data_IF_116048735283
#
_entry.id   IF_116048735283
#
_cell.length_a   1.000
_cell.length_b   1.000
_cell.length_c   1.000
_cell.angle_alpha   90.00
_cell.angle_beta   90.00
_cell.angle_gamma   90.00
#
_symmetry.space_group_name_H-M   'P 1'
#
loop_
_entity.id
_entity.type
_entity.pdbx_description
1 polymer ?
#
# COMPACT_ATOMS: atom_id res chain seq x y z
N UNK A 1 -13.99 -55.21 -9.90
CA UNK A 1 -14.02 -53.89 -10.73
C UNK A 1 -14.30 -53.02 -9.70
N UNK A 2 -13.11 -52.65 -9.08
CA UNK A 2 -13.11 -51.31 -8.27
C UNK A 2 -12.61 -50.43 -9.36
N UNK A 3 -13.55 -49.05 -9.45
CA UNK A 3 -12.93 -48.16 -10.27
C UNK A 3 -12.64 -46.96 -9.53
N UNK A 4 -11.35 -46.46 -9.73
CA UNK A 4 -10.30 -45.31 -8.78
C UNK A 4 -11.01 -44.21 -9.51
N UNK A 5 -11.37 -43.39 -8.63
CA UNK A 5 -11.89 -41.94 -8.93
C UNK A 5 -10.38 -41.08 -8.80
N UNK A 6 -9.88 -40.35 -9.68
CA UNK A 6 -8.81 -40.05 -9.55
C UNK A 6 -9.28 -38.40 -8.80
N UNK A 7 -9.23 -38.09 -7.45
CA UNK A 7 -8.94 -36.90 -6.71
C UNK A 7 -8.70 -35.57 -7.66
N UNK A 8 -9.17 -34.78 -8.32
CA UNK A 8 -8.14 -33.86 -8.86
C UNK A 8 -7.86 -32.44 -7.98
N UNK A 9 -6.56 -32.52 -8.26
CA UNK A 9 -6.05 -31.47 -6.50
C UNK A 9 -6.30 -30.49 -6.99
N UNK A 10 -6.70 -29.42 -6.98
CA UNK A 10 -6.41 -27.95 -7.35
C UNK A 10 -5.28 -27.19 -7.72
N UNK A 11 -4.72 -27.08 -8.45
CA UNK A 11 -3.40 -26.61 -9.06
C UNK A 11 -3.63 -25.28 -8.35
N UNK A 12 -2.23 -24.99 -7.36
CA UNK A 12 -1.91 -24.28 -6.83
C UNK A 12 -1.54 -23.16 -7.97
N UNK A 13 -1.97 -21.68 -7.29
CA UNK A 13 -1.84 -20.22 -7.71
C UNK A 13 -0.56 -20.42 -8.21
N UNK A 14 -0.18 -19.93 -9.74
CA UNK A 14 0.70 -19.94 -10.76
C UNK A 14 1.73 -18.32 -9.34
N UNK A 15 3.12 -18.70 -8.56
CA UNK A 15 3.36 -18.01 -8.01
C UNK A 15 3.34 -16.63 -8.89
N UNK A 16 3.45 -15.84 -8.04
CA UNK A 16 3.44 -14.05 -9.31
C UNK A 16 5.08 -13.56 -9.05
N UNK A 17 5.37 -13.51 -10.34
CA UNK A 17 7.12 -12.71 -10.12
C UNK A 17 7.30 -11.52 -9.38
N UNK A 18 8.02 -11.76 -8.42
CA UNK A 18 8.53 -11.08 -7.33
C UNK A 18 8.76 -9.70 -7.94
N UNK A 19 9.08 -8.40 -7.38
CA UNK A 19 9.19 -6.96 -7.86
C UNK A 19 10.52 -6.88 -8.28
N UNK A 20 11.27 -7.12 -7.56
CA UNK A 20 12.89 -7.51 -7.83
C UNK A 20 13.24 -8.63 -9.16
N UNK A 21 12.36 -9.42 -9.21
CA UNK A 21 12.42 -10.30 -10.67
C UNK A 21 12.15 -9.45 -11.89
N UNK A 22 11.54 -8.89 -11.70
CA UNK A 22 10.87 -8.13 -12.95
C UNK A 22 11.53 -6.53 -12.99
N UNK A 23 11.81 -6.47 -11.60
CA UNK A 23 13.54 -4.76 -11.89
C UNK A 23 14.34 -5.64 -12.78
N UNK A 24 14.71 -6.52 -12.58
CA UNK A 24 15.78 -7.15 -13.02
C UNK A 24 15.78 -7.49 -14.50
N UNK A 25 14.58 -8.12 -14.39
CA UNK A 25 13.88 -8.11 -16.25
C UNK A 25 14.01 -6.56 -17.52
N UNK A 26 13.43 -5.66 -15.99
CA UNK A 26 13.39 -4.20 -16.84
C UNK A 26 14.50 -3.24 -17.07
N UNK A 27 15.33 -4.26 -16.26
CA UNK A 27 17.11 -3.82 -16.31
C UNK A 27 17.93 -3.92 -17.42
N UNK A 28 17.64 -5.21 -17.50
CA UNK A 28 18.18 -6.09 -18.77
C UNK A 28 17.76 -6.06 -20.20
N UNK A 29 16.52 -5.43 -20.42
CA UNK A 29 16.14 -5.05 -21.27
C UNK A 29 16.86 -3.95 -22.34
N UNK A 30 16.87 -4.53 -23.49
CA UNK A 30 17.75 -3.58 -23.96
C UNK A 30 17.19 -2.33 -24.65
N UNK A 31 18.32 -1.17 -24.56
CA UNK A 31 17.55 0.20 -24.72
C UNK A 31 17.66 0.65 -26.05
N UNK A 32 16.72 0.11 -27.05
CA UNK A 32 16.25 0.10 -28.28
C UNK A 32 16.11 2.35 -28.46
N UNK A 33 17.34 2.47 -28.59
CA UNK A 33 17.63 3.72 -29.63
C UNK A 33 16.86 2.99 -31.09
N UNK A 34 15.71 3.75 -31.59
CA UNK A 34 15.22 3.92 -32.97
C UNK A 34 14.85 2.41 -32.97
N UNK A 35 13.53 2.27 -33.18
CA UNK A 35 12.50 1.54 -33.97
C UNK A 35 11.33 1.49 -33.72
N UNK A 36 10.66 2.04 -34.18
CA UNK A 36 8.67 2.09 -34.97
C UNK A 36 8.53 0.62 -34.95
N UNK A 37 8.16 -0.03 -33.48
CA UNK A 37 7.50 -1.33 -33.69
C UNK A 37 6.56 -0.94 -32.55
N UNK A 38 5.36 -0.71 -32.10
CA UNK A 38 3.78 -1.06 -31.26
C UNK A 38 4.14 -1.79 -30.22
N UNK A 39 4.84 -3.02 -30.42
CA UNK A 39 4.90 -4.45 -29.56
C UNK A 39 5.66 -3.92 -28.33
N UNK A 40 7.04 -3.51 -28.74
CA UNK A 40 8.13 -3.66 -27.76
C UNK A 40 7.19 -2.57 -26.39
N UNK A 41 6.76 -1.74 -26.88
CA UNK A 41 6.44 -0.27 -25.99
C UNK A 41 5.04 -0.80 -25.18
N UNK A 42 4.45 -1.64 -25.34
CA UNK A 42 3.33 -2.56 -24.42
C UNK A 42 3.97 -3.41 -23.77
N UNK A 43 5.05 -4.49 -24.39
CA UNK A 43 5.61 -5.42 -23.45
C UNK A 43 6.39 -4.58 -22.21
N UNK A 44 7.01 -3.44 -22.28
CA UNK A 44 7.68 -2.66 -21.38
C UNK A 44 6.40 -2.00 -20.31
N UNK A 45 5.34 -1.46 -20.86
CA UNK A 45 4.32 -1.01 -20.30
C UNK A 45 3.52 -1.83 -19.23
N UNK A 46 3.41 -3.44 -19.87
CA UNK A 46 2.85 -4.54 -18.80
C UNK A 46 3.99 -5.03 -17.70
N UNK A 47 5.32 -4.84 -18.22
CA UNK A 47 5.92 -5.31 -17.30
C UNK A 47 5.91 -4.32 -16.14
N UNK A 48 6.17 -3.03 -16.50
CA UNK A 48 6.20 -2.17 -15.33
C UNK A 48 4.79 -2.20 -14.25
N UNK A 49 3.80 -2.02 -14.91
CA UNK A 49 2.58 -2.21 -14.35
C UNK A 49 2.47 -3.11 -13.39
N UNK A 50 2.88 -4.51 -13.73
CA UNK A 50 3.22 -5.29 -13.45
C UNK A 50 3.92 -5.27 -12.07
N UNK A 51 5.19 -4.76 -11.97
CA UNK A 51 6.28 -4.64 -11.16
C UNK A 51 5.56 -3.64 -10.05
N UNK A 52 4.98 -2.34 -10.34
CA UNK A 52 4.50 -1.57 -9.70
C UNK A 52 2.80 -2.18 -8.37
N UNK A 53 1.98 -2.78 -9.38
CA UNK A 53 1.71 -3.96 -8.50
C UNK A 53 2.32 -4.86 -7.47
N UNK A 54 3.30 -5.54 -7.91
CA UNK A 54 4.06 -5.99 -7.03
C UNK A 54 5.03 -5.65 -5.95
N UNK A 55 5.43 -4.59 -6.29
CA UNK A 55 5.80 -2.82 -5.16
C UNK A 55 4.45 -3.18 -4.23
N UNK A 56 3.31 -2.50 -4.25
CA UNK A 56 2.48 -2.51 -3.47
C UNK A 56 2.19 -4.00 -2.70
N UNK A 57 1.91 -4.66 -3.42
CA UNK A 57 1.87 -5.98 -2.81
C UNK A 57 2.42 -6.35 -1.41
N UNK A 58 4.04 -6.43 -2.06
CA UNK A 58 5.06 -6.49 -1.38
C UNK A 58 5.39 -5.92 0.18
N UNK A 59 4.63 -4.49 -0.29
CA UNK A 59 4.92 -3.80 1.00
C UNK A 59 3.64 -3.71 1.93
N UNK A 60 2.88 -3.69 1.54
CA UNK A 60 1.90 -4.45 2.70
C UNK A 60 1.81 -5.74 3.48
N UNK A 61 2.71 -6.33 2.95
CA UNK A 61 2.82 -7.66 3.29
C UNK A 61 3.26 -7.62 4.86
N UNK A 62 4.98 -6.85 4.67
CA UNK A 62 5.24 -6.67 5.60
C UNK A 62 5.37 -5.27 6.80
N UNK A 63 3.72 -4.77 6.20
CA UNK A 63 3.39 -3.68 7.02
C UNK A 63 4.11 -2.50 6.84
N UNK A 64 4.12 -1.94 5.54
CA UNK A 64 5.12 -0.91 5.15
C UNK A 64 3.83 0.07 5.57
N UNK A 65 4.59 1.20 6.53
CA UNK A 65 3.50 2.19 6.35
C UNK A 65 3.66 3.38 5.17
N UNK A 66 4.72 3.58 4.60
CA UNK A 66 4.92 4.34 3.39
C UNK A 66 5.46 3.58 2.28
N UNK A 67 5.63 3.70 1.35
CA UNK A 67 6.84 3.25 0.06
C UNK A 67 7.09 5.15 -0.83
N UNK A 68 8.00 5.15 -0.18
CA UNK A 68 8.73 6.20 -1.05
C UNK A 68 9.56 5.67 -2.82
N UNK A 69 9.08 6.29 -3.74
CA UNK A 69 9.72 6.66 -5.13
C UNK A 69 10.64 7.51 -5.33
N UNK A 70 12.03 7.59 -5.42
CA UNK A 70 12.71 8.65 -5.24
C UNK A 70 13.25 8.81 -7.05
N UNK A 71 12.85 9.72 -7.61
CA UNK A 71 13.47 10.35 -8.77
C UNK A 71 14.63 11.65 -9.09
N UNK A 72 15.66 10.77 -9.41
CA UNK A 72 17.14 11.90 -9.35
C UNK A 72 17.50 11.49 -10.89
N UNK A 73 18.09 12.82 -11.44
CA UNK A 73 18.43 13.17 -12.50
C UNK A 73 19.41 12.27 -12.95
N UNK A 74 19.66 11.81 -14.33
CA UNK A 74 20.38 10.57 -14.94
C UNK A 74 21.38 11.17 -14.69
N UNK A 75 22.50 9.96 -14.10
CA UNK A 75 22.35 8.79 -14.29
C UNK A 75 21.91 8.00 -13.55
N UNK A 76 21.08 9.03 -12.02
CA UNK A 76 21.10 8.25 -10.87
C UNK A 76 19.88 7.08 -11.66
N UNK A 77 19.73 6.03 -10.37
CA UNK A 77 18.29 5.47 -10.72
C UNK A 77 17.32 5.82 -9.84
N UNK A 78 16.64 5.12 -10.30
CA UNK A 78 14.93 5.71 -9.22
C UNK A 78 15.18 4.54 -7.78
N UNK A 79 15.00 5.53 -6.89
CA UNK A 79 15.24 4.35 -5.74
C UNK A 79 13.51 4.07 -4.99
N UNK A 80 13.64 2.70 -4.92
CA UNK A 80 12.21 2.21 -3.88
C UNK A 80 12.63 2.08 -2.94
N UNK A 81 11.78 2.37 -1.51
CA UNK A 81 12.27 2.11 -0.12
C UNK A 81 10.88 1.93 0.33
N UNK A 82 10.71 1.16 1.50
CA UNK A 82 9.83 0.69 2.43
C UNK A 82 10.00 0.92 3.84
N UNK A 83 9.15 2.41 4.10
CA UNK A 83 9.16 2.78 5.78
C UNK A 83 8.41 1.54 6.51
N UNK A 84 9.33 0.77 7.48
CA UNK A 84 8.80 -0.50 8.14
C UNK A 84 9.06 0.16 10.00
N UNK A 85 7.90 -0.15 10.55
CA UNK A 85 8.87 0.19 12.52
C UNK A 85 9.15 1.80 11.94
N UNK A 86 8.86 3.06 11.05
CA UNK A 86 9.29 3.84 11.21
C UNK A 86 10.66 3.79 10.57
N UNK A 87 11.55 3.31 10.73
CA UNK A 87 12.80 3.21 9.43
C UNK A 87 12.50 2.77 8.31
N UNK A 88 12.97 4.24 7.21
CA UNK A 88 13.17 3.53 5.52
C UNK A 88 14.39 2.69 5.59
N UNK A 89 14.01 1.71 4.59
CA UNK A 89 14.80 0.00 4.36
C UNK A 89 14.69 0.57 2.63
N UNK A 90 15.94 0.25 1.76
CA UNK A 90 15.98 0.13 0.44
C UNK A 90 15.36 -1.36 0.25
N UNK A 91 14.49 -0.91 -0.92
CA UNK A 91 13.77 -1.77 -1.44
C UNK A 91 14.46 -2.64 -2.78
N UNK A 92 14.38 -1.27 -3.85
CA UNK A 92 15.04 -1.88 -5.09
C UNK A 92 15.47 -0.78 -5.87
N UNK A 93 16.05 -0.42 -6.89
CA UNK A 93 16.79 0.06 -7.70
C UNK A 93 16.00 0.27 -9.60
N UNK A 94 15.76 1.09 -9.94
CA UNK A 94 15.50 0.48 -11.09
C UNK A 94 16.18 1.77 -12.02
N UNK A 95 16.46 1.28 -13.48
CA UNK A 95 17.39 2.28 -14.36
C UNK A 95 16.41 3.78 -14.83
N UNK A 96 17.50 4.82 -14.58
CA UNK A 96 16.65 6.21 -14.30
C UNK A 96 15.97 6.17 -15.57
N UNK A 97 15.24 5.66 -16.60
CA UNK A 97 14.56 5.48 -17.79
C UNK A 97 13.35 5.45 -17.23
N UNK A 98 13.12 4.65 -16.82
CA UNK A 98 11.47 4.29 -15.88
C UNK A 98 11.12 5.74 -15.20
N UNK A 99 11.97 6.62 -14.86
CA UNK A 99 11.44 7.84 -13.90
C UNK A 99 10.16 8.18 -14.34
N UNK A 100 9.96 8.63 -15.37
CA UNK A 100 8.44 9.39 -15.79
C UNK A 100 7.74 8.54 -16.30
N UNK A 101 7.89 7.48 -16.71
CA UNK A 101 6.82 6.75 -16.65
C UNK A 101 6.31 5.70 -15.25
N UNK A 102 6.80 5.41 -14.15
CA UNK A 102 6.61 4.70 -13.23
C UNK A 102 6.02 6.16 -12.51
N UNK A 103 6.12 7.15 -11.78
CA UNK A 103 5.35 8.43 -11.73
C UNK A 103 4.03 8.52 -12.52
N UNK A 104 3.90 8.49 -13.94
CA UNK A 104 2.86 8.47 -14.72
C UNK A 104 1.82 7.43 -14.44
N UNK A 105 2.49 5.89 -14.42
CA UNK A 105 1.52 5.39 -14.05
C UNK A 105 0.71 5.09 -12.73
N UNK A 106 1.82 5.49 -11.91
CA UNK A 106 0.62 5.80 -10.35
C UNK A 106 -0.08 6.82 -10.43
N UNK A 107 0.15 7.99 -11.01
CA UNK A 107 -1.03 9.23 -10.81
C UNK A 107 -2.18 8.59 -11.93
N UNK A 108 -2.06 7.85 -12.95
CA UNK A 108 -2.99 7.47 -13.32
C UNK A 108 -3.60 7.01 -12.28
N UNK A 109 -3.51 4.97 -11.96
CA UNK A 109 -3.92 4.45 -10.82
C UNK A 109 -4.76 5.69 -9.39
N UNK A 110 -3.77 6.59 -9.37
CA UNK A 110 -4.56 7.44 -8.18
C UNK A 110 -5.82 8.56 -8.93
N UNK A 111 -5.73 8.43 -10.02
CA UNK A 111 -6.56 9.13 -10.88
C UNK A 111 -6.40 10.94 -10.66
N UNK A 112 -5.29 10.98 -10.70
CA UNK A 112 -4.60 12.27 -10.83
C UNK A 112 -4.06 13.45 -12.02
N UNK A 113 -4.22 14.58 -11.91
CA UNK A 113 -3.22 15.10 -13.59
C UNK A 113 -1.88 14.38 -13.84
N UNK A 114 -1.46 13.91 -14.87
CA UNK A 114 -0.24 13.21 -15.16
C UNK A 114 0.45 14.41 -15.90
N UNK A 115 -0.23 15.89 -16.33
CA UNK A 115 0.67 16.31 -16.97
C UNK A 115 1.16 17.66 -15.94
N UNK A 116 0.90 17.95 -14.83
CA UNK A 116 0.89 18.85 -13.63
C UNK A 116 1.90 18.34 -12.95
N UNK A 117 3.18 18.99 -13.53
CA UNK A 117 4.92 18.39 -12.82
C UNK A 117 5.13 19.56 -12.10
N UNK A 118 4.75 20.84 -11.95
CA UNK A 118 5.10 21.50 -10.91
C UNK A 118 4.54 21.81 -9.28
N UNK A 119 3.56 21.55 -9.09
CA UNK A 119 2.70 21.45 -8.10
C UNK A 119 2.78 19.76 -7.62
N UNK A 120 3.03 20.27 -6.26
CA UNK A 120 2.49 18.73 -4.92
C UNK A 120 1.12 18.52 -5.29
N UNK A 121 0.61 17.06 -5.64
CA UNK A 121 -0.76 16.37 -6.09
C UNK A 121 -0.91 15.51 -4.79
N UNK A 122 -2.16 15.51 -4.35
CA UNK A 122 -2.95 14.46 -3.52
C UNK A 122 -3.89 13.29 -4.40
N UNK A 123 -4.05 11.92 -3.98
CA UNK A 123 -5.05 11.69 -4.51
C UNK A 123 -4.89 9.84 -3.81
N UNK A 124 -5.97 9.13 -4.44
CA UNK A 124 -5.97 8.09 -3.88
C UNK A 124 -6.23 7.04 -4.20
N UNK A 125 -5.47 5.48 -4.49
CA UNK A 125 -5.55 4.61 -4.62
C UNK A 125 -6.65 3.35 -4.24
N UNK A 126 -7.07 2.68 -4.85
CA UNK A 126 -8.48 1.73 -4.23
C UNK A 126 -7.26 0.58 -5.34
N UNK A 127 -6.51 -0.09 -4.13
CA UNK A 127 -6.02 -0.95 -4.87
C UNK A 127 -6.40 -2.55 -5.16
N UNK A 128 -7.79 -2.83 -4.84
CA UNK A 128 -9.10 -4.10 -5.47
C UNK A 128 -8.63 -3.80 -6.85
N UNK A 129 -8.85 -2.45 -7.38
CA UNK A 129 -9.32 -2.27 -8.50
C UNK A 129 -8.28 -2.50 -9.90
N UNK A 130 -6.60 -3.16 -9.04
CA UNK A 130 -5.54 -3.41 -9.53
C UNK A 130 -5.18 -4.96 -9.49
N UNK A 131 -6.38 -5.76 -8.78
CA UNK A 131 -6.38 -7.07 -8.63
C UNK A 131 -5.33 -7.32 -7.25
N UNK A 132 -5.71 -6.59 -7.00
CA UNK A 132 -4.70 -6.51 -5.18
C UNK A 132 -5.28 -6.38 -4.54
N UNK A 133 -5.17 -6.93 -2.72
CA UNK A 133 -5.99 -7.03 -1.43
C UNK A 133 -6.94 -5.12 -1.54
N UNK A 134 -8.45 -5.46 -0.72
CA UNK A 134 -9.13 -4.47 -0.82
C UNK A 134 -8.15 -3.52 0.34
N UNK A 135 -6.90 -2.76 0.00
CA UNK A 135 -6.80 -1.31 1.08
C UNK A 135 -6.24 -0.41 -0.24
N UNK A 136 -6.49 0.39 0.38
CA UNK A 136 -6.86 2.26 0.04
C UNK A 136 -5.19 2.26 0.29
N UNK A 137 -4.51 3.05 -0.48
CA UNK A 137 -3.82 3.92 -0.81
C UNK A 137 -3.35 5.39 -0.63
N UNK A 138 -3.11 6.44 0.37
CA UNK A 138 -3.10 7.97 -0.50
C UNK A 138 -1.69 7.73 -0.89
N UNK A 139 -1.50 8.72 -2.42
CA UNK A 139 -0.83 9.21 -2.98
C UNK A 139 -0.01 10.54 -2.77
N UNK A 140 0.81 11.02 -2.51
CA UNK A 140 1.34 12.18 -2.41
C UNK A 140 2.48 12.18 -3.79
N UNK A 141 2.31 13.20 -4.66
CA UNK A 141 3.22 13.64 -5.83
C UNK A 141 4.28 15.07 -5.14
N UNK A 142 5.15 14.59 -5.17
CA UNK A 142 6.23 16.37 -5.40
C UNK A 142 7.32 16.83 -5.84
N UNK A 143 6.63 18.07 -6.19
CA UNK A 143 8.17 18.47 -7.79
C UNK A 143 9.23 18.23 -6.70
N UNK A 144 10.00 17.95 -7.59
CA UNK A 144 11.82 18.04 -7.07
C UNK A 144 12.93 18.79 -8.36
N UNK A 145 13.46 19.08 -8.39
CA UNK A 145 14.50 19.29 -9.56
C UNK A 145 14.45 18.80 -10.95
N UNK A 146 14.58 19.61 -11.59
CA UNK A 146 14.78 19.43 -13.22
C UNK A 146 12.93 18.69 -14.00
N UNK A 147 12.48 19.47 -13.41
CA UNK A 147 11.07 18.72 -13.80
C UNK A 147 10.26 17.22 -13.18
N UNK A 148 11.46 16.85 -12.40
CA UNK A 148 11.31 15.55 -11.73
C UNK A 148 10.16 15.41 -10.47
N UNK A 149 9.64 14.35 -10.17
CA UNK A 149 8.59 14.27 -9.11
C UNK A 149 9.00 12.72 -8.20
N UNK A 150 8.85 12.90 -7.23
CA UNK A 150 8.82 12.18 -6.67
C UNK A 150 7.51 11.59 -5.73
N UNK A 151 7.21 10.23 -5.58
CA UNK A 151 5.97 10.05 -4.68
C UNK A 151 5.98 8.89 -3.85
N UNK A 152 4.94 9.55 -3.12
CA UNK A 152 4.93 9.03 -1.72
C UNK A 152 3.50 7.94 -1.81
N UNK A 153 3.59 6.49 -1.58
CA UNK A 153 2.17 5.95 -1.23
C UNK A 153 2.64 5.55 0.63
N UNK A 154 1.25 6.05 0.61
CA UNK A 154 1.23 5.59 2.04
C UNK A 154 -0.18 4.51 2.11
N UNK A 155 -0.05 3.59 2.64
CA UNK A 155 -0.51 2.25 3.20
C UNK A 155 -1.32 2.91 3.99
N UNK A 156 -2.54 3.11 3.64
CA UNK A 156 -3.84 2.88 4.62
C UNK A 156 -4.70 1.63 5.20
N UNK A 157 -3.74 1.04 5.89
CA UNK A 157 -4.53 -0.13 6.34
C UNK A 157 -6.18 -0.16 6.39
N UNK A 158 -6.88 -0.65 6.49
CA UNK A 158 -8.20 -0.96 6.39
C UNK A 158 -7.84 -2.15 7.50
N UNK A 159 -7.26 -1.96 8.05
CA UNK A 159 -7.48 -2.85 9.03
C UNK A 159 -9.09 -3.49 10.04
N UNK A 160 -9.29 -4.35 9.56
CA UNK A 160 -10.36 -4.42 9.80
C UNK A 160 -10.32 -4.26 11.84
N UNK A 161 -10.91 -3.64 12.44
CA UNK A 161 -10.67 -3.15 13.87
C UNK A 161 -10.39 -5.01 14.96
N UNK A 162 -9.01 -4.80 15.73
CA UNK A 162 -9.11 -6.08 16.51
C UNK A 162 -10.05 -6.13 17.32
N UNK A 163 -10.72 -7.68 17.54
CA UNK A 163 -11.94 -7.31 18.65
C UNK A 163 -11.08 -6.88 19.76
N UNK A 164 -12.21 -6.25 20.46
CA UNK A 164 -11.43 -5.95 21.75
C UNK A 164 -10.55 -6.65 23.43
N UNK A 165 -10.63 -8.18 23.17
CA UNK A 165 -10.04 -9.18 23.68
C UNK A 165 -9.08 -9.15 22.87
N UNK A 166 -8.64 -9.12 21.77
CA UNK A 166 -7.67 -9.10 20.86
C UNK A 166 -5.98 -7.54 21.14
N UNK A 167 -6.63 -6.77 21.93
CA UNK A 167 -5.64 -5.43 22.12
C UNK A 167 -4.47 -5.56 23.36
N UNK A 168 -4.47 -7.02 23.26
CA UNK A 168 -3.16 -7.19 24.67
C UNK A 168 -3.99 -6.61 26.00
N UNK A 169 -4.69 -5.98 26.28
CA UNK A 169 -4.96 -5.68 27.86
C UNK A 169 -5.39 -7.05 29.06
N UNK A 170 -5.03 -6.98 29.65
CA UNK A 170 -4.77 -8.01 30.90
C UNK A 170 -6.51 -7.95 31.28
N UNK A 171 -7.20 -9.80 31.61
CA UNK A 171 -8.19 -9.83 32.14
C UNK A 171 -8.95 -8.21 32.51
N UNK A 172 -8.44 -8.33 33.80
CA UNK A 172 -9.04 -6.99 34.94
C UNK A 172 -9.44 -5.57 34.17
N UNK A 173 -8.52 -5.07 33.46
CA UNK A 173 -8.32 -3.98 32.53
C UNK A 173 -8.92 -4.31 31.68
N UNK A 174 -9.56 -4.96 30.89
CA UNK A 174 -10.28 -5.51 29.14
C UNK A 174 -11.80 -5.00 30.16
N UNK A 175 -12.18 -6.26 31.38
CA UNK A 175 -13.09 -5.93 32.40
C UNK A 175 -14.08 -4.45 32.61
N UNK A 176 -12.94 -3.55 32.88
CA UNK A 176 -13.01 -2.30 33.61
C UNK A 176 -13.33 -1.33 32.14
N UNK A 177 -12.29 -1.38 31.22
CA UNK A 177 -12.75 -0.58 29.75
C UNK A 177 -13.96 -1.03 29.45
N UNK A 178 -14.49 -2.38 29.24
CA UNK A 178 -16.01 -2.77 29.03
C UNK A 178 -16.91 -1.93 29.77
N UNK A 179 -16.88 -1.81 30.88
CA UNK A 179 -17.43 -1.57 32.07
C UNK A 179 -17.71 -0.07 31.77
N UNK A 180 -16.23 0.99 31.58
CA UNK A 180 -16.54 2.27 31.67
C UNK A 180 -17.34 2.40 30.24
N UNK A 181 -16.82 1.62 29.12
CA UNK A 181 -17.41 2.26 27.86
C UNK A 181 -18.87 1.87 27.87
N UNK A 182 -19.42 1.17 28.52
CA UNK A 182 -20.92 0.90 28.50
C UNK A 182 -21.65 1.85 28.78
N UNK A 183 -21.29 2.73 29.71
CA UNK A 183 -22.02 3.75 30.49
C UNK A 183 -23.06 4.40 29.55
N UNK A 184 -23.52 5.10 29.96
CA UNK A 184 -24.51 5.89 28.98
C UNK A 184 -23.87 7.60 29.07
N UNK A 185 -22.88 7.67 29.84
CA UNK A 185 -22.84 9.12 29.73
C UNK A 185 -21.23 8.87 30.22
N UNK A 186 -20.50 10.17 30.26
CA UNK A 186 -18.48 9.99 30.75
C UNK A 186 -17.94 10.52 29.61
N UNK A 187 -16.59 10.12 30.22
CA UNK A 187 -15.68 10.66 28.86
C UNK A 187 -14.43 9.43 29.10
N UNK A 188 -14.12 9.25 28.22
CA UNK A 188 -12.72 8.08 28.62
C UNK A 188 -11.99 8.47 27.49
N UNK A 189 -10.71 8.72 27.90
CA UNK A 189 -9.42 9.33 27.13
C UNK A 189 -8.30 8.25 26.76
N UNK A 190 -8.26 8.28 25.61
CA UNK A 190 -6.79 7.24 25.11
C UNK A 190 -5.35 8.33 25.14
N UNK A 191 -4.58 8.30 25.82
CA UNK A 191 -3.31 9.02 25.49
C UNK A 191 -2.10 8.41 25.07
N UNK A 192 -1.35 8.94 24.68
CA UNK A 192 0.11 8.39 24.40
C UNK A 192 0.74 8.49 23.14
N UNK A 193 2.07 8.17 23.25
CA UNK A 193 2.57 8.89 21.42
C UNK A 193 2.36 8.35 20.79
N UNK A 194 2.75 9.03 19.55
CA UNK A 194 2.88 8.55 18.17
C UNK A 194 3.10 6.99 18.05
N UNK A 195 2.20 6.27 17.53
CA UNK A 195 2.45 4.42 17.22
C UNK A 195 2.11 3.48 18.37
N UNK A 196 1.68 4.04 19.48
CA UNK A 196 1.64 3.34 20.49
C UNK A 196 0.41 2.60 20.29
N UNK A 197 -0.85 2.37 19.60
CA UNK A 197 -2.03 1.87 19.60
C UNK A 197 -2.96 2.68 19.91
N UNK A 198 -3.43 4.02 19.60
CA UNK A 198 -4.44 4.66 20.32
C UNK A 198 -5.22 4.48 19.22
N UNK A 199 -5.00 4.69 18.17
CA UNK A 199 -6.36 4.62 17.39
C UNK A 199 -6.93 2.93 17.24
N UNK A 200 -6.39 2.36 17.06
CA UNK A 200 -6.18 0.94 17.27
C UNK A 200 -7.54 0.36 17.91
N UNK A 201 -6.83 1.03 19.36
CA UNK A 201 -7.86 0.48 20.91
C UNK A 201 -8.86 1.41 20.67
N UNK A 202 -9.10 2.67 20.33
CA UNK A 202 -10.35 3.34 19.67
C UNK A 202 -11.41 2.22 18.83
N UNK A 203 -10.59 2.19 17.80
CA UNK A 203 -11.45 1.16 16.91
C UNK A 203 -12.11 0.15 17.60
N UNK A 204 -11.28 -0.57 18.47
CA UNK A 204 -11.68 -2.15 18.72
C UNK A 204 -12.79 -1.82 20.05
N UNK A 205 -12.73 -0.50 20.54
CA UNK A 205 -13.61 -0.04 21.28
C UNK A 205 -15.05 0.66 20.82
N UNK A 206 -14.91 0.79 19.80
CA UNK A 206 -16.09 1.66 18.98
C UNK A 206 -16.57 0.27 18.36
N UNK A 207 -15.99 -0.95 18.02
CA UNK A 207 -16.22 -1.95 17.23
C UNK A 207 -17.03 -2.86 18.21
N UNK A 208 -16.46 -2.73 19.82
CA UNK A 208 -17.42 -3.65 20.60
C UNK A 208 -18.21 -2.95 21.09
N UNK A 209 -18.99 -2.09 21.13
CA UNK A 209 -20.31 -1.25 21.52
C UNK A 209 -20.76 -0.91 20.28
N UNK A 210 -20.44 -0.99 19.28
CA UNK A 210 -21.41 -0.73 17.78
C UNK A 210 -22.53 -1.89 17.09
N UNK A 211 -23.76 -1.99 18.04
CA UNK A 211 -25.05 -2.24 18.21
C UNK A 211 -25.89 -2.00 17.52
N UNK A 212 -26.53 -2.68 17.13
CA UNK A 212 -28.17 -2.05 15.94
C UNK A 212 -28.96 -1.27 16.93
N UNK A 213 -28.60 -1.08 18.22
CA UNK A 213 -29.86 -0.30 19.13
C UNK A 213 -28.68 1.03 19.13
N UNK A 214 -27.34 1.47 18.81
CA UNK A 214 -26.48 2.30 19.25
C UNK A 214 -26.20 3.21 17.81
N UNK A 215 -26.25 4.59 18.08
CA UNK A 215 -26.15 5.09 17.02
C UNK A 215 -25.00 5.95 17.50
N UNK A 216 -23.35 5.54 16.48
CA UNK A 216 -22.10 6.43 16.70
C UNK A 216 -21.63 7.03 15.81
N UNK A 217 -21.05 8.32 16.42
CA UNK A 217 -20.21 9.18 15.66
C UNK A 217 -18.94 9.24 15.69
N UNK A 218 -17.97 9.71 14.52
CA UNK A 218 -16.93 9.58 14.78
C UNK A 218 -16.43 10.99 14.36
N UNK A 219 -15.11 11.70 14.43
CA UNK A 219 -14.52 12.62 13.77
C UNK A 219 -13.39 12.51 13.37
N UNK A 220 -12.62 12.28 12.68
CA UNK A 220 -11.73 11.91 12.16
C UNK A 220 -10.54 12.49 11.52
N UNK A 221 -9.30 12.73 11.21
CA UNK A 221 -8.59 13.69 10.84
C UNK A 221 -8.11 13.56 9.40
#
# INVERSE_FOLDING_TARGET
SVTSTALNTPTAPTARASAQELASTLASAPTDNEADTGEVVNESDNALVRLINSLISEAIAPRASDLPIETEPAPRPVRVRFRIDGELRPYLELPARFRFAMVARIKIMASIDISEHRKPQDGKIDFSRFGGPPVELRVVTVPTSRGLQDVVLRVLASAKPLPLDGIGLNPSNLLALRSAVQKSYGLVLVCGPTGCGKTTSLHSVISDINTAGRKIWTAED
#
